data_IF_226833853907
#
_entry.id   IF_226833853907
#
_cell.length_a   1.000
_cell.length_b   1.000
_cell.length_c   1.000
_cell.angle_alpha   90.00
_cell.angle_beta   90.00
_cell.angle_gamma   90.00
#
_symmetry.space_group_name_H-M   'P 1'
#
loop_
_entity.id
_entity.type
_entity.pdbx_description
1 polymer ?
#
# COMPACT_ATOMS: atom_id res chain seq x y z
N UNK A 1 2.80 13.58 1.82
CA UNK A 1 2.62 14.48 0.78
C UNK A 1 2.58 14.20 -0.21
N UNK A 2 3.18 12.92 -0.68
CA UNK A 2 2.98 12.78 -2.02
C UNK A 2 2.22 11.61 -2.01
N UNK A 3 1.93 10.69 -1.38
CA UNK A 3 1.03 10.15 -1.32
C UNK A 3 -0.39 10.57 -0.91
N UNK A 4 -0.87 11.53 -1.04
CA UNK A 4 -2.02 12.07 0.08
C UNK A 4 -2.30 13.37 -0.81
N UNK A 5 -2.11 14.25 -0.33
CA UNK A 5 -2.25 15.68 -0.82
C UNK A 5 -1.92 15.69 -2.49
N UNK A 6 -0.91 15.65 -2.71
CA UNK A 6 -0.92 15.51 -4.74
C UNK A 6 -1.39 14.76 -5.29
N UNK A 7 -1.42 13.46 -5.05
CA UNK A 7 -3.06 12.74 -5.95
C UNK A 7 -4.32 13.51 -6.16
N UNK A 8 -4.80 13.95 -4.64
CA UNK A 8 -6.10 14.97 -4.39
C UNK A 8 -6.10 16.33 -5.22
N UNK A 9 -4.83 16.98 -5.47
CA UNK A 9 -4.77 18.05 -6.38
C UNK A 9 -4.66 17.72 -7.80
N UNK A 10 -4.09 16.28 -8.07
CA UNK A 10 -3.88 16.00 -9.45
C UNK A 10 -5.35 15.82 -10.03
N UNK A 11 -6.16 14.90 -8.99
CA UNK A 11 -7.86 14.38 -9.24
C UNK A 11 -8.64 15.77 -9.52
N UNK A 12 -8.60 16.99 -8.50
CA UNK A 12 -9.75 17.62 -8.22
C UNK A 12 -9.20 19.04 -8.83
N UNK A 13 -7.91 19.51 -9.58
CA UNK A 13 -7.78 20.84 -10.44
C UNK A 13 -8.37 20.31 -11.99
N UNK A 14 -9.51 21.39 -12.63
CA UNK A 14 -9.65 20.93 -13.79
C UNK A 14 -9.03 20.72 -15.01
N UNK A 15 -7.95 21.81 -15.02
CA UNK A 15 -6.69 21.32 -16.13
C UNK A 15 -5.87 20.14 -15.79
N UNK A 16 -5.67 19.63 -14.92
CA UNK A 16 -5.49 18.01 -14.67
C UNK A 16 -6.19 16.37 -14.96
N UNK A 17 -7.38 16.53 -15.43
CA UNK A 17 -8.38 15.89 -15.29
C UNK A 17 -7.97 15.10 -16.80
N UNK A 18 -7.05 14.63 -17.26
CA UNK A 18 -6.67 13.61 -18.03
C UNK A 18 -6.31 12.53 -17.51
N UNK A 19 -5.89 11.23 -18.50
CA UNK A 19 -6.01 10.19 -18.14
C UNK A 19 -3.70 9.91 -17.63
N UNK A 20 -3.12 10.87 -17.85
CA UNK A 20 -1.73 10.70 -17.62
C UNK A 20 -1.85 10.91 -16.23
N UNK A 21 -2.28 11.97 -15.29
CA UNK A 21 -2.91 12.35 -14.72
C UNK A 21 -3.28 11.55 -13.34
N UNK A 22 -4.37 10.93 -13.57
CA UNK A 22 -5.30 10.09 -13.30
C UNK A 22 -4.20 8.45 -12.89
N UNK A 23 -3.69 8.34 -13.85
CA UNK A 23 -2.70 7.17 -13.68
C UNK A 23 -1.38 7.43 -12.68
N UNK A 24 -0.58 8.66 -12.87
CA UNK A 24 0.29 9.10 -11.93
C UNK A 24 -0.55 9.80 -10.57
N UNK A 25 -1.41 9.96 -10.22
CA UNK A 25 -2.25 10.20 -8.92
C UNK A 25 -2.94 8.61 -8.19
N UNK A 26 -2.53 7.60 -8.80
CA UNK A 26 -3.31 6.41 -8.95
C UNK A 26 -1.47 5.39 -8.33
N UNK A 27 -0.72 5.94 -8.95
CA UNK A 27 0.48 5.58 -8.45
C UNK A 27 1.92 5.97 -7.32
N UNK A 28 1.10 6.98 -7.08
CA UNK A 28 1.64 8.00 -6.16
C UNK A 28 1.04 7.23 -4.54
N UNK A 29 -0.45 7.42 -4.68
CA UNK A 29 -1.62 6.73 -3.95
C UNK A 29 -0.54 5.28 -3.32
N UNK A 30 -0.31 4.61 -4.57
CA UNK A 30 0.13 2.80 -4.19
C UNK A 30 1.28 3.07 -3.45
N UNK A 31 2.30 3.95 -4.14
CA UNK A 31 3.65 4.10 -3.88
C UNK A 31 3.79 4.82 -2.11
N UNK A 32 2.51 5.79 -1.64
CA UNK A 32 2.29 6.38 -0.42
C UNK A 32 1.77 5.67 0.38
N UNK A 33 0.82 4.00 0.05
CA UNK A 33 0.32 3.50 0.91
C UNK A 33 1.27 2.20 1.23
N UNK A 34 2.34 1.79 0.43
CA UNK A 34 3.38 1.13 0.90
C UNK A 34 4.50 2.12 1.85
N UNK A 35 5.16 3.03 1.28
CA UNK A 35 5.91 3.64 2.47
C UNK A 35 4.78 4.06 3.93
N UNK A 36 3.68 4.18 4.07
CA UNK A 36 3.24 4.35 4.83
C UNK A 36 3.38 2.69 5.90
N UNK A 37 3.06 1.81 5.18
CA UNK A 37 3.34 0.51 5.38
C UNK A 37 4.15 0.02 6.34
N UNK A 38 5.20 0.45 5.34
CA UNK A 38 6.83 0.19 6.21
C UNK A 38 6.94 0.95 6.74
N UNK A 39 6.82 2.52 6.93
CA UNK A 39 6.99 3.11 8.16
C UNK A 39 6.29 2.71 9.40
N UNK A 40 5.36 2.14 9.16
CA UNK A 40 4.31 1.48 10.52
C UNK A 40 4.72 0.15 10.76
N UNK A 41 4.81 -0.75 10.01
CA UNK A 41 5.26 -1.75 10.71
C UNK A 41 6.66 -2.31 11.08
N UNK A 42 7.90 -1.48 10.40
CA UNK A 42 9.33 -1.57 10.38
C UNK A 42 9.34 -0.44 11.75
N UNK A 43 8.76 0.90 11.27
CA UNK A 43 9.27 1.40 12.55
C UNK A 43 8.55 0.61 14.06
N UNK A 44 7.46 0.58 13.85
CA UNK A 44 7.20 -0.24 15.04
C UNK A 44 7.56 -1.09 15.73
N UNK A 45 8.29 -1.63 15.11
CA UNK A 45 9.07 -2.80 15.46
C UNK A 45 10.46 -3.19 15.98
N UNK A 46 11.09 -1.31 15.34
CA UNK A 46 12.52 -1.21 15.33
C UNK A 46 12.68 -0.64 17.15
N UNK A 47 12.11 0.15 17.30
CA UNK A 47 12.09 1.17 18.77
C UNK A 47 11.65 -0.07 20.00
N UNK A 48 12.03 -0.06 21.04
CA UNK A 48 12.23 -0.41 21.87
C UNK A 48 10.40 -0.09 22.66
N UNK A 49 9.49 -1.17 23.40
CA UNK A 49 7.92 -0.74 23.60
C UNK A 49 8.77 -0.90 25.24
N UNK A 50 7.96 0.29 25.63
CA UNK A 50 7.85 0.46 27.40
C UNK A 50 6.81 -0.07 28.42
N UNK A 51 6.92 -1.70 27.88
CA UNK A 51 5.54 -2.87 28.38
C UNK A 51 5.13 -2.53 29.61
N UNK A 52 6.45 -2.79 30.81
CA UNK A 52 6.44 -2.79 31.99
C UNK A 52 6.51 -1.39 32.90
N UNK A 53 5.65 -0.06 32.94
CA UNK A 53 6.06 1.03 33.37
C UNK A 53 6.60 0.68 34.91
N UNK A 54 7.67 1.32 35.32
CA UNK A 54 7.88 1.18 37.26
C UNK A 54 8.45 0.23 37.62
N UNK A 55 8.61 -0.78 36.85
CA UNK A 55 9.67 -2.19 36.82
C UNK A 55 10.92 -2.55 35.91
N UNK A 56 12.05 -3.04 36.53
CA UNK A 56 12.98 -3.31 35.27
C UNK A 56 12.64 -5.23 35.11
N UNK A 57 12.73 -4.79 33.73
CA UNK A 57 12.54 -6.81 33.55
C UNK A 57 13.86 -6.80 32.72
N UNK A 58 14.98 -7.32 32.80
CA UNK A 58 15.59 -8.37 31.97
C UNK A 58 15.35 -9.52 31.31
N UNK A 59 15.87 -9.78 29.78
CA UNK A 59 15.86 -10.34 29.01
C UNK A 59 16.87 -11.12 28.15
N UNK A 60 16.53 -12.27 27.75
CA UNK A 60 18.35 -12.55 26.74
C UNK A 60 18.40 -11.91 25.53
N UNK A 61 16.94 -11.01 25.14
CA UNK A 61 16.74 -10.81 24.29
C UNK A 61 16.39 -9.39 23.41
N UNK A 62 17.49 -8.24 23.31
CA UNK A 62 17.22 -7.35 22.82
C UNK A 62 16.54 -5.80 23.70
N UNK A 63 17.05 -5.87 25.16
CA UNK A 63 15.99 -5.15 26.41
C UNK A 63 16.64 -3.67 25.66
N UNK A 64 15.51 -3.11 24.99
CA UNK A 64 15.76 -1.78 24.68
C UNK A 64 17.07 -1.09 23.81
N UNK A 65 17.06 -2.58 22.97
CA UNK A 65 17.86 -1.94 21.83
C UNK A 65 17.53 -1.61 20.57
N UNK A 66 17.65 -0.59 19.62
CA UNK A 66 17.07 -0.26 18.34
C UNK A 66 17.50 -1.21 17.11
N UNK A 67 16.47 -1.96 16.79
CA UNK A 67 16.74 -3.38 15.81
C UNK A 67 16.93 -2.17 14.32
N UNK A 68 17.83 -2.81 13.84
CA UNK A 68 17.91 -2.23 12.31
C UNK A 68 17.60 -2.87 11.42
N UNK A 69 16.70 -2.37 10.29
CA UNK A 69 16.38 -3.26 9.69
C UNK A 69 16.80 -3.03 7.89
N UNK A 70 17.12 -4.23 7.50
CA UNK A 70 17.89 -4.34 6.38
C UNK A 70 17.25 -5.05 5.26
N UNK A 71 16.63 -4.84 4.12
CA UNK A 71 15.26 -5.67 3.44
C UNK A 71 16.44 -6.29 2.62
N UNK A 72 16.00 -7.81 2.77
CA UNK A 72 16.77 -9.03 1.84
C UNK A 72 16.48 -8.50 0.64
N UNK A 73 16.92 -8.88 -0.23
CA UNK A 73 16.01 -9.88 -2.26
C UNK A 73 15.20 -10.68 -1.65
N UNK A 74 15.28 -11.69 -0.75
CA UNK A 74 13.82 -12.82 -0.26
C UNK A 74 12.36 -11.86 -0.14
N UNK A 75 12.72 -11.16 0.81
CA UNK A 75 11.42 -10.08 1.03
C UNK A 75 10.90 -9.05 -0.26
N UNK A 76 11.63 -8.69 -0.92
CA UNK A 76 11.44 -8.08 -1.99
C UNK A 76 10.59 -8.70 -2.70
N UNK A 77 11.02 -9.64 -3.27
CA UNK A 77 10.61 -10.99 -3.66
C UNK A 77 8.82 -12.06 -4.00
N UNK A 78 9.11 -12.04 -2.18
CA UNK A 78 7.82 -11.86 -1.87
C UNK A 78 6.96 -10.76 -1.74
N UNK A 79 7.31 -9.66 -1.34
CA UNK A 79 6.36 -8.53 -1.82
C UNK A 79 5.97 -8.50 -3.40
N UNK A 80 6.61 -8.72 -4.28
CA UNK A 80 6.15 -9.08 -5.56
C UNK A 80 5.74 -10.36 -5.91
N UNK A 81 5.61 -11.18 -5.39
CA UNK A 81 4.75 -12.65 -5.46
C UNK A 81 3.11 -12.05 -5.14
N UNK A 82 3.11 -11.27 -3.93
CA UNK A 82 2.02 -10.88 -3.43
C UNK A 82 1.33 -10.13 -4.57
N UNK A 83 2.02 -9.24 -5.35
CA UNK A 83 2.09 -8.55 -6.28
C UNK A 83 0.84 -8.93 -7.39
N UNK A 84 1.75 -9.90 -8.05
CA UNK A 84 1.61 -11.64 -9.24
C UNK A 84 0.37 -11.75 -8.73
N UNK A 85 0.36 -12.52 -7.36
CA UNK A 85 -1.08 -13.06 -7.26
C UNK A 85 -2.15 -12.33 -7.33
N UNK A 86 -2.20 -11.46 -6.91
CA UNK A 86 -3.64 -10.39 -6.67
C UNK A 86 -3.82 -10.01 -7.75
N UNK A 87 -3.01 -9.68 -8.77
CA UNK A 87 -3.49 -9.37 -10.45
C UNK A 87 -3.72 -10.61 -11.10
N UNK A 88 -3.20 -11.74 -10.57
CA UNK A 88 -3.75 -12.81 -11.65
C UNK A 88 -4.95 -13.40 -11.12
N UNK A 89 -5.53 -12.94 -9.91
CA UNK A 89 -6.76 -13.21 -9.44
C UNK A 89 -7.32 -12.38 -9.61
N UNK A 90 -6.96 -10.96 -9.93
CA UNK A 90 -8.05 -9.71 -10.57
C UNK A 90 -8.36 -10.04 -11.97
N UNK A 91 -7.59 -10.51 -12.89
CA UNK A 91 -8.01 -10.68 -14.36
C UNK A 91 -8.54 -12.06 -14.84
N UNK A 92 -8.37 -13.22 -13.48
CA UNK A 92 -8.86 -14.53 -14.28
C UNK A 92 -9.98 -14.04 -13.47
N UNK A 93 -10.55 -13.57 -12.50
CA UNK A 93 -12.38 -13.31 -11.45
C UNK A 93 -12.87 -11.94 -13.17
N UNK A 94 -12.19 -11.03 -13.48
CA UNK A 94 -12.63 -10.43 -14.46
C UNK A 94 -13.03 -11.45 -15.86
N UNK A 95 -12.29 -12.08 -16.25
CA UNK A 95 -12.46 -13.00 -17.21
C UNK A 95 -13.44 -14.13 -16.76
N UNK A 96 -13.65 -14.45 -15.74
CA UNK A 96 -14.71 -15.37 -15.26
C UNK A 96 -15.72 -15.46 -15.10
N UNK A 97 -15.63 -13.84 -14.06
CA UNK A 97 -17.03 -13.79 -13.81
C UNK A 97 -17.88 -12.84 -14.69
N UNK A 98 -19.10 -12.59 -14.42
CA UNK A 98 -19.88 -11.33 -15.37
C UNK A 98 -19.59 -10.36 -14.60
N UNK A 99 -18.84 -9.42 -14.46
CA UNK A 99 -18.96 -8.22 -13.96
C UNK A 99 -19.09 -6.63 -14.77
N UNK A 100 -19.27 -7.21 -16.06
CA UNK A 100 -19.65 -5.75 -16.71
C UNK A 100 -21.35 -5.94 -16.49
N UNK A 101 -22.07 -4.73 -16.15
CA UNK A 101 -23.49 -4.35 -16.65
C UNK A 101 -23.85 -4.83 -17.74
N UNK A 102 -25.02 -6.12 -17.79
CA UNK A 102 -25.48 -6.20 -19.27
C UNK A 102 -26.36 -5.28 -19.69
N UNK A 103 -25.44 -4.42 -20.78
CA UNK A 103 -26.63 -3.16 -21.28
C UNK A 103 -27.77 -3.29 -21.58
N UNK A 104 -28.64 -2.84 -21.01
CA UNK A 104 -30.02 -2.51 -21.50
C UNK A 104 -29.89 -1.89 -22.94
N UNK A 105 -30.11 -1.84 -23.83
CA UNK A 105 -29.87 -0.62 -24.88
C UNK A 105 -30.82 0.36 -24.66
N UNK A 106 -29.79 1.40 -24.17
CA UNK A 106 -30.80 2.65 -23.69
C UNK A 106 -31.76 3.36 -24.75
N UNK A 107 -32.88 3.01 -25.01
CA UNK A 107 -33.74 3.86 -26.10
C UNK A 107 -34.15 5.00 -25.82
N UNK A 108 -32.96 5.96 -26.39
CA UNK A 108 -33.88 7.55 -26.21
C UNK A 108 -35.33 7.48 -26.82
N UNK A 109 -36.40 8.02 -26.00
CA UNK A 109 -37.55 8.01 -26.67
C UNK A 109 -37.56 9.88 -26.86
#
# INVERSE_FOLDING_TARGET
>A
LLGNILPLLLIYYPKTANTRYTVAASMLVILGGFAFLYVFVIGGQAYPLNIFPGYQVSSSFADGQIATYHPSLYEFLLGFGGLAIAFVITTVSAYVLNFMPQDKPHIAD
#
